data_IF_595524024971
#
_entry.id   IF_595524024971
#
_cell.length_a   1.000
_cell.length_b   1.000
_cell.length_c   1.000
_cell.angle_alpha   90.00
_cell.angle_beta   90.00
_cell.angle_gamma   90.00
#
_symmetry.space_group_name_H-M   'P 1'
#
loop_
_entity.id
_entity.type
_entity.pdbx_description
1 polymer ?
#
# COMPACT_ATOMS: atom_id res chain seq x y z
N UNK A 1 12.36 0.46 6.06
CA UNK A 1 11.54 0.29 6.93
C UNK A 1 10.05 0.11 6.82
N UNK A 2 9.91 0.34 5.58
CA UNK A 2 8.27 1.14 4.93
C UNK A 2 7.84 -0.11 4.39
N UNK A 3 8.22 -1.26 4.00
CA UNK A 3 7.85 -2.53 2.72
C UNK A 3 7.76 -3.61 3.50
N UNK A 4 6.73 -4.13 3.67
CA UNK A 4 6.55 -5.52 3.97
C UNK A 4 6.28 -5.76 5.67
N UNK A 5 5.06 -6.74 5.89
CA UNK A 5 5.10 -7.55 6.97
C UNK A 5 4.07 -7.03 8.07
N UNK A 6 2.98 -5.84 8.59
CA UNK A 6 2.26 -5.48 8.94
C UNK A 6 0.99 -6.28 9.56
N UNK A 7 0.91 -6.52 7.93
CA UNK A 7 -0.85 -7.21 7.84
C UNK A 7 -0.50 -9.02 8.82
N UNK A 8 0.35 -9.26 7.61
CA UNK A 8 1.02 -11.00 8.16
C UNK A 8 1.09 -11.26 10.05
N UNK A 9 1.60 -10.45 10.54
CA UNK A 9 2.11 -11.24 11.56
C UNK A 9 1.28 -10.61 12.75
N UNK A 10 0.34 -9.77 12.93
CA UNK A 10 -1.00 -9.23 13.52
C UNK A 10 -1.68 -10.19 13.53
N UNK A 11 -1.73 -11.14 12.44
CA UNK A 11 -2.77 -12.18 12.26
C UNK A 11 -1.94 -13.65 13.64
N UNK A 12 -0.88 -13.93 12.92
CA UNK A 12 -0.20 -15.50 13.57
C UNK A 12 -0.43 -15.16 14.85
N UNK A 13 -0.18 -14.17 15.68
CA UNK A 13 -0.66 -14.16 17.14
C UNK A 13 -2.12 -14.11 17.88
N UNK A 14 -2.74 -14.30 16.59
CA UNK A 14 -4.27 -14.22 17.25
C UNK A 14 -5.30 -15.07 16.49
N UNK A 15 -4.89 -16.38 16.26
CA UNK A 15 -5.09 -17.46 15.96
C UNK A 15 -5.40 -18.54 16.70
N UNK A 16 -4.30 -18.75 17.81
CA UNK A 16 -4.67 -19.47 18.92
C UNK A 16 -4.77 -19.38 19.94
N UNK A 17 -5.30 -18.47 20.53
CA UNK A 17 -6.27 -18.30 21.78
C UNK A 17 -7.66 -18.27 22.05
N UNK A 18 -8.23 -18.60 21.12
CA UNK A 18 -9.45 -18.81 20.99
C UNK A 18 -10.31 -20.42 20.59
N UNK A 19 -10.85 -21.14 21.59
CA UNK A 19 -11.85 -21.85 21.43
C UNK A 19 -11.80 -22.24 19.99
N UNK A 20 -11.45 -23.37 19.00
CA UNK A 20 -12.50 -23.61 17.61
C UNK A 20 -13.61 -23.27 17.60
N UNK A 21 -14.49 -23.33 18.40
CA UNK A 21 -16.10 -23.65 18.86
C UNK A 21 -16.54 -21.79 18.90
N UNK A 22 -15.72 -21.37 19.07
CA UNK A 22 -15.98 -19.35 19.05
C UNK A 22 -15.00 -18.96 17.88
N UNK A 23 -14.58 -19.06 17.38
CA UNK A 23 -14.21 -18.80 15.46
C UNK A 23 -15.13 -18.81 14.75
N UNK A 24 -16.56 -19.21 15.40
CA UNK A 24 -17.25 -19.70 14.32
C UNK A 24 -17.78 -18.22 13.48
N UNK A 25 -17.47 -17.00 13.92
CA UNK A 25 -18.06 -16.18 13.35
C UNK A 25 -16.99 -14.71 13.31
N UNK A 26 -15.70 -14.78 13.75
CA UNK A 26 -14.71 -13.81 13.34
C UNK A 26 -13.84 -14.43 11.87
N UNK A 27 -14.27 -13.69 10.69
CA UNK A 27 -13.56 -14.25 9.45
C UNK A 27 -12.45 -13.76 9.16
N UNK A 28 -11.64 -13.28 9.78
CA UNK A 28 -9.87 -12.34 9.77
C UNK A 28 -9.34 -13.82 9.87
N UNK A 29 -8.41 -14.27 8.64
CA UNK A 29 -7.64 -12.83 8.00
C UNK A 29 -6.63 -13.73 6.52
N UNK A 30 -7.05 -12.66 5.30
CA UNK A 30 -5.85 -13.62 4.58
C UNK A 30 -5.18 -14.57 4.56
N UNK A 31 -5.03 -15.35 4.91
CA UNK A 31 -3.62 -16.95 4.90
C UNK A 31 -4.73 -17.80 4.47
N UNK A 32 -3.82 -19.06 4.13
CA UNK A 32 -4.16 -20.36 3.59
C UNK A 32 -4.82 -21.07 4.89
N UNK A 33 -4.61 -20.79 5.91
CA UNK A 33 -4.82 -21.35 7.00
C UNK A 33 -6.65 -21.44 7.10
N UNK A 34 -6.68 -19.90 7.30
CA UNK A 34 -8.51 -19.34 7.43
C UNK A 34 -9.21 -19.75 5.80
N UNK A 35 -8.71 -19.83 5.01
CA UNK A 35 -9.32 -20.08 3.51
C UNK A 35 -9.28 -21.17 3.41
N UNK A 36 -8.44 -22.21 3.81
CA UNK A 36 -8.61 -23.74 3.60
C UNK A 36 -9.42 -23.97 4.87
N UNK A 37 -9.73 -23.52 6.11
CA UNK A 37 -10.52 -24.07 7.48
C UNK A 37 -11.96 -23.53 7.11
N UNK A 38 -12.25 -22.26 6.74
CA UNK A 38 -13.55 -22.01 6.06
C UNK A 38 -14.21 -22.98 4.69
N UNK A 39 -13.37 -23.09 3.95
CA UNK A 39 -13.61 -23.62 2.96
C UNK A 39 -14.28 -25.11 3.25
N UNK A 40 -13.66 -26.03 3.80
CA UNK A 40 -13.98 -27.31 4.58
C UNK A 40 -14.93 -26.97 6.11
N UNK A 41 -15.24 -25.47 6.72
CA UNK A 41 -16.13 -25.41 7.44
C UNK A 41 -17.46 -25.01 7.12
N UNK A 42 -17.60 -24.06 5.88
CA UNK A 42 -18.71 -23.45 5.40
C UNK A 42 -19.22 -23.75 4.43
N UNK A 43 -18.44 -24.43 3.35
CA UNK A 43 -18.29 -24.64 1.76
C UNK A 43 -19.27 -25.55 1.47
N UNK A 44 -20.52 -25.39 1.68
CA UNK A 44 -21.28 -26.79 0.35
C UNK A 44 -21.05 -26.75 -0.80
N UNK A 45 -20.48 -25.66 -1.48
CA UNK A 45 -20.72 -25.95 -2.97
C UNK A 45 -19.35 -24.19 -3.05
N UNK A 46 -18.79 -24.81 -4.07
CA UNK A 46 -17.80 -23.29 -4.55
C UNK A 46 -18.36 -21.88 -4.68
N UNK A 47 -19.53 -22.03 -5.41
CA UNK A 47 -20.24 -20.91 -5.22
C UNK A 47 -20.84 -20.15 -4.52
N UNK A 48 -21.06 -20.77 -3.10
CA UNK A 48 -20.90 -20.13 -1.70
C UNK A 48 -19.63 -19.76 -1.44
N UNK A 49 -18.72 -20.27 -1.54
CA UNK A 49 -17.55 -19.70 -1.03
C UNK A 49 -17.21 -18.27 -1.93
N UNK A 50 -17.04 -18.29 -3.03
CA UNK A 50 -16.72 -17.30 -3.79
C UNK A 50 -17.55 -16.45 -3.41
N UNK A 51 -18.96 -16.12 -3.29
CA UNK A 51 -19.75 -15.26 -2.99
C UNK A 51 -19.89 -14.69 -1.94
N UNK A 52 -19.13 -15.13 -0.53
CA UNK A 52 -18.92 -14.54 0.84
C UNK A 52 -17.41 -13.89 0.89
N UNK A 53 -17.08 -14.29 -0.40
CA UNK A 53 -15.37 -13.92 -0.35
C UNK A 53 -14.99 -12.40 -0.63
N UNK A 54 -16.18 -12.79 -2.19
CA UNK A 54 -16.83 -11.44 -3.03
C UNK A 54 -16.82 -10.49 -1.87
N UNK A 55 -18.40 -10.43 -0.99
CA UNK A 55 -18.86 -9.75 -0.26
C UNK A 55 -18.25 -9.08 0.84
N UNK A 56 -16.83 -9.88 1.29
CA UNK A 56 -16.23 -9.50 2.42
C UNK A 56 -14.77 -8.61 1.63
N UNK A 57 -14.43 -8.80 0.56
CA UNK A 57 -13.27 -8.26 0.55
C UNK A 57 -13.54 -6.99 -0.95
N UNK A 58 -14.31 -7.06 -1.91
CA UNK A 58 -14.58 -6.36 -2.88
C UNK A 58 -15.40 -5.14 -2.98
N UNK A 59 -16.33 -5.23 -1.98
CA UNK A 59 -17.24 -3.95 -1.95
C UNK A 59 -16.89 -2.77 -0.67
N UNK A 60 -16.11 -3.03 0.30
CA UNK A 60 -15.42 -2.28 1.30
C UNK A 60 -14.26 -1.55 0.42
N UNK A 61 -13.62 -2.78 -0.56
CA UNK A 61 -12.12 -1.98 -1.44
C UNK A 61 -12.64 -1.18 -2.20
N UNK A 62 -13.60 -1.21 -2.84
CA UNK A 62 -14.34 -0.38 -3.84
C UNK A 62 -14.83 0.91 -3.04
N UNK A 63 -15.16 1.04 -2.12
CA UNK A 63 -15.29 2.26 -1.14
C UNK A 63 -14.07 3.39 -0.47
N UNK A 64 -13.31 1.71 0.06
CA UNK A 64 -11.87 2.46 -0.34
C UNK A 64 -10.91 3.54 -2.01
N UNK A 65 -11.25 2.49 -2.77
CA UNK A 65 -10.41 2.71 -3.44
C UNK A 65 -11.20 4.23 -4.03
N UNK A 66 -12.22 4.12 -4.25
CA UNK A 66 -13.19 5.83 -4.09
C UNK A 66 -12.41 6.98 -3.44
N UNK A 67 -11.89 6.50 -1.89
CA UNK A 67 -11.94 7.26 -1.08
C UNK A 67 -10.60 7.94 -1.72
N UNK A 68 -9.66 6.78 -1.86
CA UNK A 68 -7.98 7.09 -2.65
C UNK A 68 -8.32 8.41 -3.99
N UNK A 69 -8.99 7.88 -4.28
CA UNK A 69 -8.92 8.75 -6.27
C UNK A 69 -9.76 9.65 -5.40
N UNK A 70 -10.40 10.19 -4.76
CA UNK A 70 -11.12 11.57 -4.34
C UNK A 70 -9.92 12.11 -3.49
N UNK A 71 -9.15 11.73 -2.66
CA UNK A 71 -7.88 12.18 -2.12
C UNK A 71 -6.90 12.50 -2.97
N UNK A 72 -6.82 11.67 -3.81
CA UNK A 72 -5.27 12.11 -4.74
C UNK A 72 -5.91 13.14 -6.27
N UNK A 73 -7.43 13.24 -6.44
CA UNK A 73 -7.99 14.09 -7.10
C UNK A 73 -7.80 15.34 -6.62
N UNK A 74 -8.21 15.65 -4.97
CA UNK A 74 -8.11 16.58 -4.24
C UNK A 74 -6.31 17.03 -4.06
N UNK A 75 -5.44 16.21 -4.21
CA UNK A 75 -4.44 16.88 -4.06
C UNK A 75 -3.54 17.36 -5.51
N UNK A 76 -3.79 16.38 -6.14
CA UNK A 76 -2.65 16.66 -7.51
C UNK A 76 -3.61 17.40 -8.83
N UNK A 77 -5.35 17.14 -8.70
CA UNK A 77 -6.02 17.64 -9.56
C UNK A 77 -6.31 16.51 -10.52
N UNK A 78 -6.04 15.47 -10.61
CA UNK A 78 -5.94 14.22 -11.79
C UNK A 78 -7.09 14.57 -12.72
N UNK A 79 -6.45 14.15 -14.01
CA UNK A 79 -7.00 14.49 -14.81
C UNK A 79 -7.92 12.57 -15.41
N UNK A 80 -9.20 12.88 -14.50
CA UNK A 80 -9.77 11.43 -15.15
C UNK A 80 -9.86 11.05 -16.57
N UNK A 81 -9.51 11.49 -17.32
CA UNK A 81 -9.74 11.26 -18.93
C UNK A 81 -8.15 10.96 -19.34
N UNK A 82 -7.33 11.06 -18.77
CA UNK A 82 -6.40 10.58 -18.94
C UNK A 82 -5.99 9.30 -19.01
N UNK A 83 -5.32 8.33 -20.16
CA UNK A 83 -5.14 7.50 -20.29
C UNK A 83 -4.23 6.53 -18.86
N UNK A 84 -3.21 7.23 -18.78
CA UNK A 84 -2.89 6.49 -17.30
C UNK A 84 -3.55 6.24 -15.97
N UNK A 85 -4.45 7.63 -16.43
CA UNK A 85 -5.35 7.02 -14.97
C UNK A 85 -6.57 6.17 -15.15
N UNK A 86 -7.14 6.24 -16.07
CA UNK A 86 -8.33 5.24 -17.05
C UNK A 86 -7.24 3.90 -16.50
N UNK A 87 -6.12 3.55 -16.71
CA UNK A 87 -5.16 2.61 -16.63
C UNK A 87 -4.89 2.21 -15.33
N UNK A 88 -4.74 2.88 -14.28
CA UNK A 88 -4.92 2.70 -13.02
C UNK A 88 -5.78 2.45 -12.81
N UNK A 89 -7.42 3.14 -12.86
CA UNK A 89 -8.77 2.76 -11.87
C UNK A 89 -9.07 1.06 -12.29
N UNK A 90 -8.70 0.92 -14.16
CA UNK A 90 -9.41 -0.38 -14.37
C UNK A 90 -8.41 -1.56 -13.73
N UNK A 91 -7.17 -1.10 -13.87
CA UNK A 91 -6.45 -2.37 -13.21
C UNK A 91 -6.31 -2.45 -11.61
N UNK A 92 -6.84 -1.63 -10.76
CA UNK A 92 -7.52 -1.87 -9.77
C UNK A 92 -9.00 -2.45 -9.56
N UNK A 93 -9.66 -2.05 -10.53
CA UNK A 93 -11.23 -2.27 -10.69
C UNK A 93 -10.87 -3.90 -10.68
N UNK A 94 -10.30 -4.35 -11.60
CA UNK A 94 -9.62 -5.56 -12.50
C UNK A 94 -9.17 -6.33 -11.21
N UNK A 95 -8.54 -5.67 -9.71
CA UNK A 95 -7.64 -6.38 -9.19
C UNK A 95 -6.33 -6.56 -10.08
N UNK A 96 -5.95 -6.30 -11.34
CA UNK A 96 -4.58 -6.78 -11.93
C UNK A 96 -3.61 -5.66 -11.49
N UNK A 97 -3.61 -4.46 -10.84
CA UNK A 97 -2.58 -3.89 -10.60
C UNK A 97 -1.00 -3.99 -10.14
N UNK A 98 -1.40 -5.30 -9.74
CA UNK A 98 -0.19 -6.20 -9.56
C UNK A 98 0.61 -6.02 -10.60
N UNK A 99 0.53 -6.51 -11.78
CA UNK A 99 1.25 -7.12 -12.73
C UNK A 99 2.24 -6.08 -13.76
N UNK A 100 1.71 -4.51 -13.16
CA UNK A 100 3.05 -3.16 -14.01
C UNK A 100 3.67 -2.37 -13.05
N UNK A 101 4.73 -2.09 -12.57
CA UNK A 101 5.36 -1.25 -11.58
C UNK A 101 4.33 0.32 -11.33
N UNK A 102 4.06 0.27 -13.11
CA UNK A 102 3.38 1.57 -12.75
C UNK A 102 2.23 1.78 -11.55
N UNK A 103 1.44 0.57 -12.03
CA UNK A 103 -0.30 0.80 -10.87
C UNK A 103 0.32 -0.20 -10.13
N UNK A 104 0.99 -0.90 -9.57
CA UNK A 104 1.28 -1.84 -8.89
C UNK A 104 1.64 -0.54 -7.19
N UNK A 105 1.51 0.04 -6.89
CA UNK A 105 1.98 1.45 -5.90
C UNK A 105 1.20 2.65 -6.41
N UNK A 106 0.35 2.99 -7.22
CA UNK A 106 -0.32 3.99 -7.95
C UNK A 106 -0.92 4.88 -7.51
N UNK A 107 -2.29 3.80 -6.84
CA UNK A 107 -2.72 4.75 -6.16
C UNK A 107 -3.12 5.06 -4.74
N UNK A 108 -2.86 3.20 -4.22
CA UNK A 108 -2.38 2.88 -2.55
C UNK A 108 -1.40 1.65 -2.79
N UNK A 109 -0.55 2.11 -2.06
CA UNK A 109 0.63 1.21 -2.17
C UNK A 109 0.32 -0.31 -1.24
N UNK A 110 -0.49 0.06 -0.38
CA UNK A 110 -1.02 -1.16 0.61
C UNK A 110 -2.10 -2.16 -0.29
N UNK A 111 -2.39 -1.41 -1.55
CA UNK A 111 -3.45 -2.65 -2.34
C UNK A 111 -3.41 -3.80 -2.84
N UNK A 112 -1.73 -3.73 -3.21
CA UNK A 112 -0.96 -4.95 -3.89
C UNK A 112 -1.52 -6.40 -3.47
N UNK A 113 -1.57 -6.35 -2.25
CA UNK A 113 -1.68 -7.81 -1.60
C UNK A 113 -3.37 -8.44 -1.76
N UNK A 114 -4.29 -7.07 -2.16
CA UNK A 114 -5.45 -7.48 -2.21
C UNK A 114 -5.99 -8.12 -4.02
N UNK A 115 -4.89 -7.46 -4.70
CA UNK A 115 -4.51 -8.41 -6.00
C UNK A 115 -4.27 -9.68 -5.96
N UNK A 116 -3.04 -9.64 -4.93
CA UNK A 116 -2.48 -11.28 -4.95
C UNK A 116 -3.43 -12.14 -4.43
N UNK A 117 -4.31 -11.72 -3.28
CA UNK A 117 -5.27 -12.40 -2.72
C UNK A 117 -6.70 -12.86 -3.43
N UNK A 118 -7.16 -12.19 -4.07
CA UNK A 118 -8.00 -12.83 -5.01
C UNK A 118 -7.61 -13.89 -5.77
N UNK A 119 -5.87 -13.42 -6.96
CA UNK A 119 -5.80 -14.30 -7.50
C UNK A 119 -5.20 -15.30 -7.43
N UNK A 120 -4.64 -15.54 -5.65
CA UNK A 120 -5.00 -17.05 -4.87
C UNK A 120 -5.61 -17.61 -4.38
N UNK A 121 -7.22 -16.98 -4.64
CA UNK A 121 -8.45 -17.81 -4.59
C UNK A 121 -8.90 -18.31 -6.00
N UNK A 122 -8.68 -17.80 -7.09
CA UNK A 122 -8.58 -18.62 -8.35
C UNK A 122 -7.71 -19.76 -8.36
N UNK A 123 -6.43 -19.39 -7.62
CA UNK A 123 -5.37 -20.75 -7.88
C UNK A 123 -5.31 -21.91 -6.90
N UNK A 124 -6.77 -21.58 -5.88
CA UNK A 124 -6.67 -22.39 -4.68
C UNK A 124 -7.27 -23.94 -5.50
N UNK A 125 -8.35 -23.82 -6.33
CA UNK A 125 -8.83 -24.87 -6.94
C UNK A 125 -7.60 -25.80 -7.65
N UNK A 126 -6.59 -25.21 -8.03
CA UNK A 126 -5.23 -25.10 -8.89
C UNK A 126 -4.84 -26.43 -7.82
N UNK A 127 -4.45 -25.86 -6.24
CA UNK A 127 -3.95 -26.86 -5.05
C UNK A 127 -4.84 -27.47 -4.87
N UNK A 128 -5.78 -27.51 -4.59
CA UNK A 128 -6.66 -28.92 -4.48
C UNK A 128 -6.84 -29.77 -5.37
N UNK A 129 -6.20 -29.89 -6.17
CA UNK A 129 -6.17 -30.58 -7.47
C UNK A 129 -4.74 -31.21 -7.43
N UNK A 130 -3.62 -30.36 -6.75
CA UNK A 130 -2.41 -30.55 -6.96
C UNK A 130 -2.50 -31.81 -5.94
N UNK A 131 -3.14 -31.56 -4.69
CA UNK A 131 -3.60 -32.63 -3.13
C UNK A 131 -3.67 -33.32 -3.91
N UNK A 132 -5.10 -33.38 -4.18
CA UNK A 132 -5.39 -34.64 -4.88
C UNK A 132 -4.75 -35.59 -6.31
N UNK A 133 -4.43 -35.33 -6.42
CA UNK A 133 -3.09 -35.88 -7.70
C UNK A 133 -2.03 -36.43 -6.80
N UNK A 134 -0.64 -35.12 -6.39
CA UNK A 134 0.21 -36.04 -5.89
C UNK A 134 0.62 -35.99 -3.98
N UNK A 135 -0.63 -35.36 -3.67
CA UNK A 135 -0.44 -34.85 -2.05
C UNK A 135 0.30 -33.98 -1.50
N UNK A 136 -0.17 -33.53 0.16
CA UNK A 136 0.39 -32.47 0.47
C UNK A 136 2.21 -32.47 0.11
N UNK A 137 2.62 -33.28 0.18
CA UNK A 137 4.72 -33.22 0.81
C UNK A 137 5.08 -32.95 -0.65
N UNK A 138 4.62 -33.76 -1.77
CA UNK A 138 5.12 -33.11 -3.10
C UNK A 138 4.38 -32.06 -3.77
N UNK A 139 3.27 -31.47 -3.11
CA UNK A 139 2.70 -29.95 -3.68
C UNK A 139 3.31 -29.02 -3.21
N UNK A 140 3.90 -29.20 -1.63
CA UNK A 140 4.56 -28.43 -1.24
C UNK A 140 6.05 -28.27 -1.45
N UNK A 141 6.65 -29.25 -2.02
CA UNK A 141 7.94 -29.17 -2.18
C UNK A 141 8.01 -28.42 -3.87
N UNK A 142 7.02 -28.75 -5.03
CA UNK A 142 7.15 -27.91 -6.05
C UNK A 142 6.84 -26.32 -6.02
N UNK A 143 5.68 -26.50 -5.01
CA UNK A 143 6.00 -24.67 -4.17
C UNK A 143 6.71 -24.21 -3.78
N UNK A 144 7.66 -24.78 -2.84
CA UNK A 144 8.66 -24.45 -2.45
C UNK A 144 9.81 -23.75 -3.13
N UNK A 145 9.92 -24.91 -4.20
CA UNK A 145 10.95 -24.63 -5.40
C UNK A 145 10.62 -23.52 -6.66
N UNK A 146 9.62 -23.40 -6.40
CA UNK A 146 9.23 -22.16 -7.82
C UNK A 146 9.21 -20.97 -6.79
N UNK A 147 8.42 -20.56 -5.92
CA UNK A 147 8.77 -19.47 -4.71
C UNK A 147 10.13 -18.94 -4.67
N UNK A 148 10.79 -20.21 -3.72
CA UNK A 148 12.07 -20.31 -4.23
C UNK A 148 13.26 -19.85 -5.33
N UNK A 149 12.80 -19.91 -6.24
CA UNK A 149 13.53 -19.85 -7.66
C UNK A 149 13.41 -18.47 -7.72
N UNK A 150 11.79 -17.77 -7.86
CA UNK A 150 11.81 -16.49 -8.03
C UNK A 150 12.42 -15.34 -7.15
N UNK A 151 12.21 -15.99 -6.22
CA UNK A 151 13.28 -15.16 -4.88
C UNK A 151 14.61 -15.09 -4.97
N UNK A 152 15.15 -16.24 -5.35
CA UNK A 152 16.36 -16.26 -5.93
C UNK A 152 17.25 -15.54 -6.79
N UNK A 153 16.30 -15.57 -7.73
CA UNK A 153 16.05 -14.75 -9.03
C UNK A 153 16.31 -13.18 -8.51
N UNK A 154 15.04 -12.92 -7.85
CA UNK A 154 14.99 -11.71 -7.43
C UNK A 154 16.46 -11.09 -6.79
N UNK A 155 16.79 -11.74 -5.48
CA UNK A 155 17.84 -11.59 -4.87
C UNK A 155 19.16 -11.22 -5.84
N UNK A 156 19.12 -12.16 -7.10
CA UNK A 156 19.96 -11.98 -7.81
C UNK A 156 20.09 -10.66 -8.31
N UNK A 157 19.03 -10.02 -9.16
CA UNK A 157 18.77 -9.27 -9.56
C UNK A 157 18.97 -7.60 -9.05
N UNK A 158 18.70 -7.93 -7.37
CA UNK A 158 18.94 -6.61 -6.52
C UNK A 158 20.13 -6.22 -6.31
N UNK A 159 21.02 -7.84 -6.08
CA UNK A 159 22.40 -8.09 -5.72
C UNK A 159 23.30 -6.89 -7.15
N UNK A 160 22.62 -7.33 -8.05
CA UNK A 160 23.59 -7.39 -9.53
C UNK A 160 23.37 -5.65 -9.98
N UNK A 161 21.95 -5.14 -9.30
CA UNK A 161 21.43 -3.89 -10.00
C UNK A 161 21.04 -4.30 -10.95
N UNK A 162 20.72 -5.46 -11.53
CA UNK A 162 19.98 -5.45 -12.80
C UNK A 162 18.56 -5.21 -12.79
N UNK A 163 17.76 -5.06 -11.86
CA UNK A 163 16.63 -4.48 -12.00
C UNK A 163 15.87 -3.64 -13.23
N UNK A 164 16.34 -2.56 -13.35
CA UNK A 164 16.15 -2.16 -14.63
C UNK A 164 16.18 -3.05 -16.11
N UNK A 165 17.04 -4.20 -16.29
CA UNK A 165 16.95 -4.94 -17.56
C UNK A 165 15.60 -5.57 -17.72
N UNK A 166 15.45 -6.30 -18.77
CA UNK A 166 14.42 -6.64 -19.33
C UNK A 166 13.85 -8.52 -18.16
N UNK A 167 15.31 -9.06 -17.69
CA UNK A 167 15.04 -9.95 -16.83
C UNK A 167 14.62 -9.53 -15.28
N UNK A 168 15.28 -8.54 -15.09
CA UNK A 168 14.96 -7.97 -14.12
C UNK A 168 13.44 -7.39 -13.77
N UNK A 169 12.45 -6.96 -14.62
CA UNK A 169 10.78 -6.82 -15.03
C UNK A 169 10.33 -7.95 -14.70
N UNK A 170 10.55 -8.84 -15.61
CA UNK A 170 9.88 -10.27 -15.51
C UNK A 170 10.22 -10.72 -13.99
N UNK A 171 11.10 -10.97 -13.31
CA UNK A 171 11.33 -11.43 -11.81
C UNK A 171 10.50 -10.36 -11.12
N UNK A 172 10.62 -9.14 -11.26
CA UNK A 172 9.53 -8.37 -10.26
C UNK A 172 8.60 -8.64 -10.66
N UNK A 173 7.66 -8.80 -12.33
CA UNK A 173 6.40 -9.47 -11.90
C UNK A 173 6.00 -10.29 -11.44
N UNK A 174 7.11 -11.69 -11.84
CA UNK A 174 7.02 -12.95 -11.18
C UNK A 174 6.66 -13.00 -9.46
N UNK A 175 7.34 -12.03 -8.78
CA UNK A 175 7.68 -11.69 -7.24
C UNK A 175 6.67 -11.28 -6.85
N UNK A 176 5.99 -10.30 -7.84
CA UNK A 176 4.72 -9.65 -7.26
C UNK A 176 2.87 -10.18 -7.60
N UNK A 177 2.97 -11.36 -8.64
CA UNK A 177 2.20 -11.99 -8.84
C UNK A 177 2.27 -12.83 -7.67
N UNK A 178 0.94 -13.89 -7.66
CA UNK A 178 0.62 -14.88 -6.77
C UNK A 178 1.40 -16.41 -6.58
N UNK A 179 1.88 -16.32 -8.16
CA UNK A 179 3.12 -17.21 -7.99
C UNK A 179 4.59 -16.98 -6.52
N UNK A 180 4.82 -15.89 -6.44
CA UNK A 180 5.69 -15.16 -5.33
C UNK A 180 5.26 -15.78 -4.16
N UNK A 181 4.05 -15.72 -3.86
CA UNK A 181 3.31 -15.99 -2.56
C UNK A 181 2.54 -17.42 -2.19
N UNK A 182 3.00 -18.37 -2.99
CA UNK A 182 1.69 -19.27 -3.35
C UNK A 182 1.98 -20.73 -2.06
N UNK A 183 3.38 -20.79 -2.08
CA UNK A 183 4.22 -21.81 -1.28
C UNK A 183 3.82 -21.09 0.18
N UNK A 184 4.15 -19.90 0.53
CA UNK A 184 3.88 -18.99 1.87
C UNK A 184 2.36 -19.62 1.99
N UNK A 185 1.55 -19.42 1.36
CA UNK A 185 0.07 -19.07 1.26
C UNK A 185 -0.04 -21.00 1.59
N UNK A 186 0.49 -21.50 0.80
CA UNK A 186 -0.31 -23.03 0.82
C UNK A 186 0.37 -23.91 1.78
N UNK A 187 1.48 -23.29 2.86
CA UNK A 187 2.13 -23.84 4.27
C UNK A 187 1.12 -23.37 5.20
N UNK A 188 0.15 -22.27 4.98
CA UNK A 188 -0.90 -22.22 5.90
C UNK A 188 -1.98 -23.45 5.71
N UNK A 189 -2.50 -22.96 4.54
CA UNK A 189 -3.79 -24.25 4.18
C UNK A 189 -3.36 -25.65 4.42
N UNK A 190 -2.16 -26.34 4.27
CA UNK A 190 -0.99 -28.06 4.86
C UNK A 190 -1.55 -27.44 6.35
N UNK A 191 -1.26 -26.53 7.19
CA UNK A 191 -1.84 -26.74 9.08
C UNK A 191 -2.82 -26.71 9.05
N UNK A 192 -3.99 -26.05 8.20
CA UNK A 192 -5.49 -26.08 8.48
C UNK A 192 -6.11 -27.32 8.64
N UNK A 193 -5.06 -28.40 7.25
CA UNK A 193 -5.83 -29.87 6.90
C UNK A 193 -5.19 -30.50 7.60
N UNK A 194 -4.07 -30.55 8.22
CA UNK A 194 -3.47 -31.39 9.42
C UNK A 194 -4.08 -31.15 10.89
N UNK A 195 -4.62 -30.05 11.10
CA UNK A 195 -5.46 -29.61 12.29
C UNK A 195 -6.91 -29.81 11.94
N UNK A 196 -7.37 -30.13 11.10
CA UNK A 196 -8.55 -30.79 10.33
C UNK A 196 -8.61 -32.09 10.65
N UNK A 197 -7.68 -32.84 10.16
CA UNK A 197 -7.25 -34.15 10.55
C UNK A 197 -7.14 -35.02 11.02
N UNK A 198 -6.60 -34.02 12.73
CA UNK A 198 -5.94 -34.38 13.45
C UNK A 198 -4.66 -35.16 12.95
N UNK A 199 -3.91 -34.87 12.47
CA UNK A 199 -2.77 -35.16 11.69
C UNK A 199 -1.19 -34.85 12.57
N UNK A 200 -0.33 -35.71 12.84
CA UNK A 200 1.30 -34.99 13.67
C UNK A 200 1.58 -34.10 12.50
N UNK A 201 2.14 -32.68 12.96
CA UNK A 201 2.82 -32.15 11.95
C UNK A 201 4.31 -31.92 11.63
N UNK A 202 4.85 -32.20 10.38
CA UNK A 202 6.45 -32.30 10.45
C UNK A 202 7.37 -31.98 11.00
N UNK A 203 8.23 -32.10 11.37
CA UNK A 203 9.33 -31.95 12.20
C UNK A 203 9.78 -30.51 12.41
N UNK A 204 10.04 -30.18 11.05
CA UNK A 204 10.64 -29.01 10.48
C UNK A 204 9.41 -27.82 10.91
N UNK A 205 8.59 -28.27 11.17
CA UNK A 205 7.30 -26.85 11.34
C UNK A 205 7.25 -26.73 13.18
N UNK A 206 8.31 -27.64 13.80
CA UNK A 206 8.38 -27.71 15.45
C UNK A 206 9.23 -26.69 15.73
N UNK A 207 9.55 -26.11 15.44
CA UNK A 207 10.83 -25.33 15.29
C UNK A 207 10.76 -23.66 14.84
N UNK A 208 9.58 -22.58 15.29
CA UNK A 208 9.27 -21.48 14.76
C UNK A 208 10.43 -20.47 14.81
N UNK A 209 10.88 -20.52 16.20
CA UNK A 209 12.57 -19.84 16.67
C UNK A 209 13.72 -20.09 15.37
N UNK A 210 13.65 -20.81 14.74
CA UNK A 210 14.51 -21.53 13.75
C UNK A 210 14.19 -20.54 12.50
N UNK A 211 12.95 -20.82 12.13
CA UNK A 211 12.42 -19.85 10.80
C UNK A 211 12.93 -18.46 10.92
N UNK A 212 12.23 -18.01 12.11
CA UNK A 212 12.40 -16.62 13.02
C UNK A 212 13.93 -16.25 12.70
N UNK A 213 14.55 -17.27 13.17
CA UNK A 213 16.11 -16.88 12.88
C UNK A 213 16.43 -16.62 11.45
N UNK A 214 16.22 -17.49 10.64
CA UNK A 214 16.31 -17.57 9.10
C UNK A 214 15.69 -16.09 8.82
N UNK A 215 14.60 -15.66 8.91
CA UNK A 215 13.69 -14.37 8.63
C UNK A 215 14.64 -13.53 8.95
N UNK A 216 14.83 -13.33 10.24
CA UNK A 216 15.79 -12.32 10.91
C UNK A 216 17.57 -11.87 9.95
N UNK A 217 17.76 -13.18 9.58
CA UNK A 217 19.31 -13.48 9.44
C UNK A 217 19.66 -12.88 7.69
N UNK A 218 18.14 -13.66 7.16
CA UNK A 218 18.22 -13.29 5.53
C UNK A 218 18.27 -11.87 4.96
N UNK A 219 17.22 -11.10 5.83
CA UNK A 219 17.65 -9.58 5.74
C UNK A 219 18.63 -8.92 5.58
N UNK A 220 20.03 -9.12 6.48
CA UNK A 220 21.09 -8.88 6.53
C UNK A 220 22.05 -9.38 5.62
N UNK A 221 21.85 -10.34 4.74
CA UNK A 221 22.66 -11.22 3.77
C UNK A 221 21.79 -10.54 2.37
N UNK A 222 22.27 -10.23 1.58
CA UNK A 222 21.84 -10.29 0.02
C UNK A 222 22.80 -11.05 -0.73
N UNK A 223 22.18 -12.13 -1.75
CA UNK A 223 20.31 -12.15 -1.84
C UNK A 223 19.71 -12.72 -1.44
N UNK A 224 19.55 -13.23 -0.05
CA UNK A 224 18.81 -13.93 0.60
C UNK A 224 17.76 -12.74 0.88
N UNK A 225 18.22 -11.58 1.52
CA UNK A 225 17.02 -10.25 1.94
C UNK A 225 15.36 -11.20 1.34
N UNK A 226 15.40 -11.50 -0.01
CA UNK A 226 14.08 -11.61 -0.87
C UNK A 226 13.63 -13.02 -0.21
N UNK A 227 14.32 -13.85 0.82
CA UNK A 227 13.86 -14.53 1.37
C UNK A 227 13.17 -14.58 2.44
N UNK A 228 13.12 -13.06 3.36
CA UNK A 228 12.15 -12.80 4.50
C UNK A 228 11.42 -13.46 4.30
N UNK A 229 10.23 -13.26 3.23
CA UNK A 229 8.82 -13.27 3.08
C UNK A 229 8.54 -14.51 3.55
N UNK A 230 8.96 -15.98 2.90
CA UNK A 230 8.57 -17.50 2.79
C UNK A 230 9.17 -17.63 4.72
N UNK A 231 10.47 -17.11 5.28
CA UNK A 231 11.00 -17.29 6.55
C UNK A 231 9.34 -16.87 7.53
N UNK A 232 9.36 -16.26 7.70
CA UNK A 232 8.20 -15.33 8.59
C UNK A 232 7.44 -15.81 8.35
N UNK A 233 6.95 -16.41 7.00
CA UNK A 233 5.22 -17.30 6.68
C UNK A 233 5.30 -18.86 7.33
N UNK A 234 6.74 -19.33 7.03
CA UNK A 234 7.01 -20.97 7.90
C UNK A 234 7.13 -20.23 8.98
N UNK A 235 7.73 -19.49 9.62
CA UNK A 235 7.95 -18.98 11.46
C UNK A 235 6.01 -18.89 12.09
N UNK A 236 5.43 -18.29 11.41
CA UNK A 236 3.73 -18.07 11.29
C UNK A 236 3.54 -19.08 11.40
N UNK A 237 3.66 -20.32 10.42
CA UNK A 237 2.43 -21.06 10.25
C UNK A 237 2.80 -22.31 11.49
N UNK A 238 4.23 -22.68 11.46
CA UNK A 238 5.10 -23.17 12.73
C UNK A 238 4.85 -22.67 14.41
N UNK A 239 4.20 -21.45 14.56
CA UNK A 239 4.25 -20.68 15.57
C UNK A 239 2.59 -21.27 16.27
N UNK A 240 1.72 -20.94 15.15
CA UNK A 240 0.23 -21.42 14.78
C UNK A 240 -0.34 -22.78 15.20
N UNK A 241 0.73 -23.56 14.79
CA UNK A 241 0.85 -25.21 14.76
C UNK A 241 0.93 -25.29 15.71
N UNK A 242 1.60 -25.04 16.99
CA UNK A 242 2.35 -25.20 18.21
C UNK A 242 1.19 -24.51 19.03
N UNK A 243 0.58 -23.69 18.80
CA UNK A 243 -0.63 -23.54 19.63
C UNK A 243 -1.81 -24.22 19.45
N UNK A 244 -2.20 -24.23 18.63
CA UNK A 244 -3.14 -25.14 18.12
C UNK A 244 -3.23 -26.56 19.07
N UNK A 245 -2.13 -27.14 18.64
CA UNK A 245 -1.80 -28.76 19.53
C UNK A 245 -2.05 -28.22 21.25
N UNK A 246 -1.62 -27.65 21.99
CA UNK A 246 -1.95 -27.47 23.53
C UNK A 246 -3.05 -27.12 23.71
N UNK A 247 -3.75 -28.26 24.54
CA UNK A 247 -4.71 -28.58 25.52
C UNK A 247 -5.56 -27.25 26.02
N UNK A 248 -4.59 -26.52 26.49
CA UNK A 248 -5.08 -25.22 27.39
C UNK A 248 -5.68 -24.09 26.36
N UNK A 249 -5.52 -24.07 25.28
CA UNK A 249 -6.19 -23.19 24.11
C UNK A 249 -7.12 -23.07 24.01
N UNK A 250 -8.14 -23.94 25.14
CA UNK A 250 -9.71 -23.99 24.80
C UNK A 250 -10.70 -23.14 25.79
N UNK A 251 -9.51 -23.05 26.85
CA UNK A 251 -10.83 -22.93 27.74
C UNK A 251 -10.52 -21.45 29.43
N UNK A 252 -9.44 -20.89 28.07
CA UNK A 252 -9.34 -19.53 29.33
C UNK A 252 -9.73 -18.09 28.27
N UNK A 253 -10.48 -17.66 29.47
CA UNK A 253 -11.26 -16.09 28.83
C UNK A 253 -10.10 -15.30 28.54
N UNK A 254 -10.08 -14.44 27.56
CA UNK A 254 -9.16 -13.46 26.89
C UNK A 254 -9.04 -12.32 27.83
N UNK A 255 -7.62 -12.12 28.16
CA UNK A 255 -7.17 -10.81 29.19
C UNK A 255 -7.42 -9.79 28.23
N UNK A 256 -7.58 -8.61 29.06
CA UNK A 256 -7.85 -7.15 28.36
C UNK A 256 -7.14 -7.15 27.14
N UNK A 257 -5.50 -7.40 26.73
CA UNK A 257 -4.73 -7.38 25.97
C UNK A 257 -5.44 -8.25 25.01
N UNK A 258 -5.83 -9.06 25.03
CA UNK A 258 -6.24 -10.21 23.83
C UNK A 258 -7.24 -10.07 23.37
N UNK A 259 -8.31 -9.39 23.97
CA UNK A 259 -9.67 -8.41 23.97
C UNK A 259 -9.46 -7.62 23.05
N UNK A 260 -8.60 -6.79 23.19
CA UNK A 260 -8.09 -5.40 22.49
C UNK A 260 -7.53 -6.12 21.11
N UNK A 261 -6.67 -6.94 21.13
CA UNK A 261 -5.92 -7.34 19.81
C UNK A 261 -6.99 -8.17 18.90
N UNK A 262 -7.60 -8.98 19.47
CA UNK A 262 -9.33 -9.47 19.07
C UNK A 262 -9.51 -8.53 18.38
N UNK A 263 -10.24 -7.57 18.74
CA UNK A 263 -10.76 -6.00 18.25
C UNK A 263 -10.12 -5.21 16.96
N UNK A 264 -8.97 -5.32 17.13
CA UNK A 264 -7.63 -4.92 16.60
C UNK A 264 -7.80 -5.95 15.15
N UNK A 265 -7.85 -7.55 15.12
CA UNK A 265 -7.99 -8.24 14.44
C UNK A 265 -9.30 -8.14 13.39
N UNK A 266 -10.43 -8.28 14.20
CA UNK A 266 -11.69 -7.74 13.38
C UNK A 266 -11.76 -6.75 12.35
N UNK A 267 -11.10 -5.73 12.69
CA UNK A 267 -11.33 -4.31 12.07
C UNK A 267 -9.91 -4.10 11.31
N UNK A 268 -8.98 -5.16 11.12
CA UNK A 268 -7.79 -5.41 10.24
C UNK A 268 -7.69 -5.05 8.81
N UNK A 269 -8.75 -5.55 8.20
CA UNK A 269 -8.86 -5.55 6.60
C UNK A 269 -9.54 -4.13 6.47
N UNK A 270 -10.45 -3.33 7.10
CA UNK A 270 -10.48 -2.03 7.45
C UNK A 270 -9.53 -1.25 7.10
N UNK A 271 -8.68 -0.94 8.52
CA UNK A 271 -7.57 -0.32 8.74
C UNK A 271 -6.36 -0.81 7.22
N UNK A 272 -6.42 -1.73 7.52
CA UNK A 272 -5.57 -1.90 5.89
C UNK A 272 -5.62 -1.45 4.91
N UNK A 273 -6.88 -1.30 4.52
CA UNK A 273 -7.79 -0.30 3.57
C UNK A 273 -7.18 0.73 3.35
N UNK A 274 -7.26 1.79 4.58
CA UNK A 274 -7.60 2.93 4.89
C UNK A 274 -6.10 3.94 5.39
N UNK A 275 -5.33 3.35 5.93
CA UNK A 275 -4.44 3.36 6.78
C UNK A 275 -3.15 4.47 5.79
N UNK A 276 -2.94 4.03 4.75
CA UNK A 276 -1.60 4.22 3.95
C UNK A 276 -2.15 5.63 3.84
N UNK A 277 -3.57 6.42 3.13
CA UNK A 277 -4.09 7.33 2.53
C UNK A 277 -4.04 8.62 3.68
N UNK A 278 -4.53 7.93 4.84
CA UNK A 278 -4.71 8.72 6.82
C UNK A 278 -3.08 9.15 6.66
N UNK A 279 -2.22 7.94 6.56
CA UNK A 279 -0.92 8.53 7.85
C UNK A 279 -0.39 9.59 6.63
N UNK A 280 -0.24 9.54 5.23
CA UNK A 280 0.20 10.70 4.10
C UNK A 280 -0.75 11.95 4.24
N UNK A 281 -1.88 11.87 5.13
CA UNK A 281 -2.76 13.41 5.09
C UNK A 281 -2.27 13.98 6.46
N UNK A 282 -2.29 13.31 7.40
CA UNK A 282 -2.13 13.09 8.82
C UNK A 282 -0.39 13.98 8.97
N UNK A 283 0.61 13.40 7.99
CA UNK A 283 1.83 13.49 7.66
C UNK A 283 2.06 14.87 7.10
N UNK A 284 1.88 15.26 6.42
CA UNK A 284 0.87 16.89 5.80
C UNK A 284 0.54 17.85 6.80
N UNK A 285 -0.63 17.36 7.66
CA UNK A 285 -0.77 18.38 8.65
C UNK A 285 0.26 18.65 9.67
N UNK A 286 1.03 17.45 10.28
CA UNK A 286 1.80 17.47 11.00
C UNK A 286 3.39 18.70 10.30
N UNK A 287 3.77 17.78 9.35
CA UNK A 287 4.93 18.79 8.58
C UNK A 287 4.51 20.26 8.46
N UNK A 288 3.43 20.62 8.75
CA UNK A 288 2.56 21.91 8.67
C UNK A 288 2.71 22.51 10.16
N UNK A 289 1.93 22.00 10.93
CA UNK A 289 1.82 22.32 12.30
C UNK A 289 2.93 22.49 13.13
N UNK A 290 4.15 21.93 12.99
CA UNK A 290 5.57 21.64 13.24
C UNK A 290 6.65 21.74 12.32
N UNK A 291 7.30 23.19 12.10
CA UNK A 291 8.56 23.25 11.51
C UNK A 291 9.78 21.90 12.19
N UNK A 292 10.36 21.94 10.64
CA UNK A 292 11.38 20.47 11.21
C UNK A 292 12.45 20.69 11.90
N UNK A 293 13.25 21.80 12.10
CA UNK A 293 13.61 22.83 13.55
C UNK A 293 13.02 22.46 14.70
N UNK A 294 12.02 22.67 14.61
CA UNK A 294 11.07 22.54 16.39
C UNK A 294 10.20 20.91 16.37
N UNK A 295 10.86 20.12 15.99
CA UNK A 295 10.29 18.87 16.56
C UNK A 295 11.32 17.87 17.40
N UNK A 296 11.18 18.25 18.87
CA UNK A 296 11.80 17.33 19.60
C UNK A 296 11.12 15.97 19.34
N UNK A 297 11.97 14.95 19.65
CA UNK A 297 11.81 13.92 19.44
C UNK A 297 10.74 13.13 20.18
N UNK A 298 10.38 13.49 21.28
CA UNK A 298 9.06 13.23 22.21
C UNK A 298 7.72 13.66 21.45
N UNK A 299 7.99 15.17 20.78
CA UNK A 299 6.30 15.36 20.82
C UNK A 299 6.14 14.68 19.28
N UNK A 300 7.59 14.33 17.82
CA UNK A 300 6.77 13.82 17.29
C UNK A 300 6.55 12.04 17.44
N UNK A 301 7.23 11.57 19.03
CA UNK A 301 6.35 10.50 19.26
C UNK A 301 4.63 10.61 19.40
N UNK A 302 4.65 11.82 20.20
CA UNK A 302 2.93 11.70 20.72
C UNK A 302 2.15 11.95 19.29
N UNK A 303 2.91 12.97 18.54
CA UNK A 303 2.11 13.06 17.42
C UNK A 303 1.46 11.59 16.20
N UNK A 304 2.82 11.03 16.26
CA UNK A 304 2.87 9.84 15.84
C UNK A 304 1.24 8.54 16.51
N UNK A 305 1.73 8.65 18.01
CA UNK A 305 0.52 8.07 18.37
C UNK A 305 -0.72 8.55 18.25
N UNK A 306 -1.00 9.53 18.52
CA UNK A 306 -2.15 10.20 18.01
C UNK A 306 -2.62 9.98 16.72
N UNK A 307 -1.65 10.45 15.65
CA UNK A 307 -2.33 9.86 14.36
C UNK A 307 -2.59 8.24 14.05
N UNK A 308 -1.83 7.17 15.01
CA UNK A 308 -2.50 5.93 15.02
C UNK A 308 -3.67 5.48 15.51
N UNK A 309 -4.02 6.32 16.37
CA UNK A 309 -5.23 6.13 16.99
C UNK A 309 -6.71 6.87 16.13
N UNK A 310 -6.32 8.14 15.60
CA UNK A 310 -7.12 8.49 14.32
C UNK A 310 -7.60 7.21 13.44
N UNK A 311 -6.72 7.05 12.63
CA UNK A 311 -6.68 5.70 11.90
C UNK A 311 -7.25 4.57 12.53
N UNK A 312 -6.82 4.30 13.50
CA UNK A 312 -7.96 3.02 13.67
C UNK A 312 -9.11 3.51 14.31
N UNK A 313 -9.52 4.64 14.56
CA UNK A 313 -11.32 5.16 15.01
C UNK A 313 -12.08 5.12 13.72
N UNK A 314 -11.25 5.73 12.54
CA UNK A 314 -11.56 5.70 11.36
C UNK A 314 -11.88 4.06 10.62
N UNK A 315 -10.68 3.44 10.62
CA UNK A 315 -11.25 2.04 10.44
C UNK A 315 -12.03 1.40 11.10
N UNK A 316 -12.60 1.14 12.33
CA UNK A 316 -13.49 1.26 13.01
C UNK A 316 -14.99 1.97 12.50
N UNK A 317 -14.50 2.72 11.88
CA UNK A 317 -15.95 3.29 11.36
C UNK A 317 -16.02 2.89 9.74
N UNK A 318 -15.17 2.80 8.96
CA UNK A 318 -14.77 2.00 7.83
C UNK A 318 -15.65 0.97 7.74
N UNK A 319 -14.80 0.43 8.88
CA UNK A 319 -15.68 -1.36 9.04
C UNK A 319 -16.99 -1.25 9.58
N UNK A 320 -18.13 -0.76 10.20
CA UNK A 320 -19.17 -0.43 10.22
C UNK A 320 -20.25 -0.36 9.28
N UNK A 321 -19.74 0.85 8.28
CA UNK A 321 -20.22 1.51 7.42
C UNK A 321 -20.36 0.47 6.19
N UNK A 322 -18.81 -0.26 5.74
CA UNK A 322 -18.49 -0.81 4.60
C UNK A 322 -18.76 -2.38 5.00
N UNK A 323 -17.76 -2.17 5.67
CA UNK A 323 -17.48 -4.28 5.89
C UNK A 323 -18.49 -5.17 6.24
N UNK A 324 -19.04 -4.40 6.79
CA UNK A 324 -20.17 -5.46 8.07
C UNK A 324 -21.36 -5.44 6.92
N UNK A 325 -22.11 -3.86 6.72
CA UNK A 325 -22.86 -4.85 5.94
C UNK A 325 -23.20 -5.55 4.41
N UNK A 326 -21.21 -5.47 4.07
CA UNK A 326 -20.81 -6.01 3.13
C UNK A 326 -20.84 -7.45 3.32
N UNK A 327 -20.17 -7.89 4.27
CA UNK A 327 -20.31 -9.24 4.99
C UNK A 327 -21.84 -10.00 5.20
N UNK A 328 -22.49 -8.92 5.83
CA UNK A 328 -23.85 -9.45 5.71
C UNK A 328 -24.77 -9.55 4.89
N UNK A 329 -24.94 -8.95 4.08
CA UNK A 329 -25.54 -9.25 2.42
C UNK A 329 -24.64 -10.71 1.82
N UNK A 330 -23.66 -11.03 1.57
CA UNK A 330 -23.13 -11.98 1.20
C UNK A 330 -23.85 -13.03 2.07
N UNK A 331 -23.59 -13.10 3.18
CA UNK A 331 -24.35 -14.38 4.00
C UNK A 331 -25.82 -14.37 3.54
N UNK A 332 -26.61 -13.54 3.43
CA UNK A 332 -27.90 -13.91 2.68
C UNK A 332 -28.13 -14.25 1.90
N UNK A 333 -27.13 -13.62 0.64
CA UNK A 333 -27.34 -14.00 -0.62
C UNK A 333 -27.11 -15.84 -0.57
N UNK A 334 -26.01 -15.96 0.26
CA UNK A 334 -25.66 -17.50 0.52
C UNK A 334 -26.84 -18.04 0.88
N UNK A 335 -27.42 -17.79 2.02
CA UNK A 335 -28.38 -18.58 2.91
C UNK A 335 -29.88 -17.97 2.74
N UNK A 336 -30.76 -17.76 1.65
CA UNK A 336 -31.65 -17.54 0.66
C UNK A 336 -32.74 -16.85 2.15
N UNK A 337 -32.51 -16.08 3.09
CA UNK A 337 -32.92 -15.95 4.16
C UNK A 337 -33.01 -14.07 4.18
N UNK A 338 -34.39 -14.09 4.31
CA UNK A 338 -35.11 -12.81 4.55
C UNK A 338 -34.60 -11.90 5.71
N UNK A 339 -33.45 -12.10 6.27
CA UNK A 339 -32.70 -11.72 7.28
C UNK A 339 -32.53 -9.83 7.15
N UNK A 340 -32.73 -9.26 8.86
CA UNK A 340 -33.18 -7.41 8.80
C UNK A 340 -31.91 -7.27 8.11
N UNK A 341 -32.10 -6.19 7.25
CA UNK A 341 -31.08 -5.26 6.91
C UNK A 341 -29.90 -4.74 7.66
N UNK A 342 -28.83 -5.14 7.43
CA UNK A 342 -27.71 -4.09 8.56
C UNK A 342 -27.35 -2.75 7.78
N UNK A 343 -28.46 -1.93 8.18
CA UNK A 343 -28.02 -0.97 7.65
C UNK A 343 -27.45 0.28 8.79
N UNK A 344 -26.28 0.78 8.20
CA UNK A 344 -25.31 1.46 9.68
C UNK A 344 -26.11 2.73 9.98
N UNK A 345 -25.84 2.87 11.31
CA UNK A 345 -27.04 3.88 11.29
C UNK A 345 -26.36 4.85 11.14
N UNK A 346 -27.91 5.74 10.52
CA UNK A 346 -27.43 7.48 10.25
C UNK A 346 -26.38 8.30 10.78
N UNK A 347 -26.35 8.31 11.92
CA UNK A 347 -25.52 8.61 12.64
C UNK A 347 -24.15 8.11 12.27
N UNK A 348 -23.70 7.17 12.44
CA UNK A 348 -22.15 6.68 11.97
C UNK A 348 -21.68 6.90 10.51
N UNK A 349 -23.08 6.91 9.68
CA UNK A 349 -22.39 7.38 8.30
C UNK A 349 -22.28 8.93 8.38
N UNK A 350 -22.67 9.66 9.58
CA UNK A 350 -22.78 11.06 9.20
C UNK A 350 -21.39 11.39 9.69
N UNK A 351 -21.17 10.62 10.84
CA UNK A 351 -19.51 10.79 11.34
C UNK A 351 -18.56 10.54 10.21
N UNK A 352 -18.81 9.11 9.95
CA UNK A 352 -18.29 9.29 8.53
C UNK A 352 -17.61 10.18 7.63
N UNK A 353 -18.67 10.42 7.04
CA UNK A 353 -18.54 11.95 6.18
C UNK A 353 -17.89 12.54 7.10
N UNK A 354 -17.79 13.28 8.26
CA UNK A 354 -17.21 14.43 8.42
C UNK A 354 -15.59 13.78 8.60
N UNK A 355 -15.67 12.80 9.21
CA UNK A 355 -14.18 12.58 9.19
C UNK A 355 -13.58 12.39 7.46
N UNK A 356 -14.06 12.32 6.90
CA UNK A 356 -13.83 12.14 5.72
C UNK A 356 -13.40 13.21 4.85
N UNK A 357 -14.14 14.29 5.39
CA UNK A 357 -14.29 15.78 4.59
C UNK A 357 -13.28 16.64 5.11
N UNK A 358 -13.21 16.07 6.67
CA UNK A 358 -11.67 16.61 7.33
C UNK A 358 -10.66 16.07 6.69
N UNK A 359 -10.24 14.73 6.46
CA UNK A 359 -9.40 14.14 5.72
C UNK A 359 -8.97 14.91 3.99
N UNK A 360 -10.06 15.24 3.64
CA UNK A 360 -10.12 15.83 2.60
C UNK A 360 -9.67 17.24 3.11
N UNK A 361 -10.10 17.79 3.71
CA UNK A 361 -10.00 19.67 3.66
C UNK A 361 -8.14 19.19 4.10
N UNK A 362 -7.82 18.73 4.89
CA UNK A 362 -6.74 19.15 5.11
C UNK A 362 -5.67 18.71 4.24
N UNK A 363 -5.93 17.29 2.99
CA UNK A 363 -5.28 17.31 2.00
C UNK A 363 -5.44 18.34 1.24
N UNK A 364 -6.58 19.52 0.80
CA UNK A 364 -6.66 19.97 -0.16
C UNK A 364 -5.78 21.09 0.54
N UNK A 365 -5.87 21.59 1.75
CA UNK A 365 -4.94 22.81 2.00
C UNK A 365 -3.37 22.86 2.31
N UNK A 366 -2.84 21.68 2.57
CA UNK A 366 -1.93 21.43 2.79
C UNK A 366 -0.76 21.06 1.37
N UNK A 367 -1.57 20.16 0.43
CA UNK A 367 -0.99 19.73 -0.53
C UNK A 367 -0.34 20.83 -1.80
N UNK A 368 -1.07 21.99 -1.64
CA UNK A 368 -0.65 23.28 -2.24
C UNK A 368 0.88 23.80 -1.81
N UNK A 369 1.06 23.97 -0.45
CA UNK A 369 2.27 24.10 0.42
C UNK A 369 3.42 23.33 -0.18
N UNK A 370 3.03 22.10 -0.13
CA UNK A 370 3.98 21.07 -0.01
C UNK A 370 5.01 21.64 -1.97
N UNK A 371 3.85 21.62 -2.82
CA UNK A 371 4.52 22.05 -4.19
C UNK A 371 4.98 23.55 -4.15
N UNK A 372 4.15 24.31 -3.42
CA UNK A 372 5.43 25.80 -2.82
C UNK A 372 6.78 25.30 -2.84
N UNK A 373 6.70 24.30 -1.50
CA UNK A 373 8.41 24.41 -0.71
C UNK A 373 9.06 23.74 -1.86
N UNK A 374 8.93 22.20 -2.56
CA UNK A 374 9.20 22.00 -3.39
C UNK A 374 9.46 22.64 -4.54
N UNK A 375 8.52 23.98 -4.88
CA UNK A 375 8.99 24.77 -6.45
C UNK A 375 10.35 25.66 -6.05
N UNK A 376 10.06 25.72 -4.43
CA UNK A 376 11.19 26.66 -4.20
C UNK A 376 12.72 26.17 -3.60
N UNK A 377 12.81 25.21 -3.68
CA UNK A 377 13.98 24.29 -3.29
C UNK A 377 14.30 24.06 -4.75
N UNK A 378 13.71 23.42 -6.08
CA UNK A 378 14.24 23.27 -6.98
C UNK A 378 14.51 24.91 -8.10
N UNK A 379 14.23 25.96 -8.07
CA UNK A 379 14.06 27.06 -8.07
C UNK A 379 15.87 27.27 -7.31
N UNK A 380 15.90 27.35 -6.25
CA UNK A 380 17.21 27.68 -5.74
C UNK A 380 17.88 26.17 -6.11
N UNK A 381 18.18 25.32 -6.17
CA UNK A 381 18.87 24.24 -7.08
C UNK A 381 19.35 24.58 -8.35
N UNK A 382 18.46 25.21 -9.21
CA UNK A 382 18.62 25.60 -10.59
C UNK A 382 19.43 27.64 -10.96
N UNK A 383 19.09 27.84 -9.85
CA UNK A 383 19.10 29.32 -9.91
C UNK A 383 20.51 29.81 -9.28
N UNK A 384 21.25 29.05 -8.25
CA UNK A 384 22.09 29.34 -7.25
C UNK A 384 23.02 30.32 -7.87
N UNK A 385 23.98 31.81 -6.71
CA UNK A 385 25.21 31.82 -7.75
C UNK A 385 25.72 31.28 -7.76
N UNK A 386 26.00 29.99 -6.58
CA UNK A 386 27.65 29.44 -6.14
C UNK A 386 27.07 27.93 -7.02
N UNK A 387 28.16 27.75 -8.08
CA UNK A 387 27.99 26.75 -8.76
C UNK A 387 27.66 25.05 -7.86
N UNK A 388 28.37 25.22 -6.67
CA UNK A 388 28.57 24.03 -6.10
C UNK A 388 27.17 23.60 -5.28
N UNK A 389 26.05 24.82 -5.49
CA UNK A 389 25.17 24.29 -4.94
C UNK A 389 24.14 23.81 -6.28
N UNK A 390 24.31 24.39 -7.29
CA UNK A 390 23.18 23.82 -8.45
C UNK A 390 23.24 22.15 -8.98
N UNK A 391 22.21 21.75 -8.69
CA UNK A 391 21.96 20.49 -9.06
C UNK A 391 20.85 20.42 -10.09
N UNK A 392 20.61 20.58 -11.74
CA UNK A 392 19.82 20.28 -12.63
C UNK A 392 19.13 19.35 -12.47
N UNK A 393 19.43 18.10 -12.27
CA UNK A 393 18.92 16.99 -12.36
C UNK A 393 17.73 16.71 -11.10
N UNK A 394 18.23 17.05 -9.82
CA UNK A 394 17.59 17.22 -8.96
C UNK A 394 16.72 18.29 -8.57
N UNK A 395 16.77 19.74 -9.49
CA UNK A 395 15.70 20.48 -9.73
C UNK A 395 14.64 20.15 -10.54
N UNK A 396 15.06 19.51 -11.65
CA UNK A 396 13.93 18.93 -12.07
C UNK A 396 13.40 18.50 -11.44
N UNK A 397 13.69 17.02 -10.77
CA UNK A 397 12.86 16.37 -9.98
C UNK A 397 11.69 17.12 -9.11
N UNK A 398 12.12 17.98 -8.94
CA UNK A 398 11.56 18.85 -7.46
C UNK A 398 10.62 20.14 -8.45
N UNK A 399 10.80 20.61 -9.40
CA UNK A 399 9.95 21.41 -10.31
C UNK A 399 8.73 20.84 -10.87
N UNK A 400 9.27 19.15 -11.40
CA UNK A 400 7.95 18.39 -12.05
C UNK A 400 7.07 17.96 -10.61
N UNK A 401 7.74 17.68 -9.89
CA UNK A 401 6.62 17.21 -8.48
C UNK A 401 5.59 18.81 -8.07
N UNK A 402 6.51 19.73 -8.16
CA UNK A 402 5.61 20.88 -7.69
C UNK A 402 4.72 21.06 -8.96
N UNK A 403 5.08 21.34 -10.10
CA UNK A 403 4.11 21.65 -11.06
C UNK A 403 2.91 20.61 -11.13
N UNK A 404 3.02 19.07 -11.07
CA UNK A 404 1.88 17.73 -11.13
C UNK A 404 1.24 18.47 -10.02
N UNK A 405 1.80 18.74 -9.07
CA UNK A 405 0.90 19.02 -8.06
C UNK A 405 -0.28 19.96 -8.24
N UNK A 406 0.20 21.15 -9.04
CA UNK A 406 -0.53 22.34 -9.42
C UNK A 406 -1.10 22.17 -10.66
N UNK A 407 -1.48 21.29 -11.34
CA UNK A 407 -1.67 20.35 -12.78
C UNK A 407 -1.02 21.35 -13.65
N UNK A 408 0.24 21.79 -13.47
CA UNK A 408 0.92 22.91 -14.50
C UNK A 408 -0.21 23.72 -14.85
N UNK A 409 -0.43 24.74 -14.08
CA UNK A 409 -1.60 25.68 -14.65
C UNK A 409 -0.93 27.19 -13.30
N UNK A 410 -0.06 26.88 -12.19
CA UNK A 410 0.55 27.53 -11.37
C UNK A 410 1.75 28.14 -12.26
N UNK A 411 1.72 29.71 -12.89
CA UNK A 411 2.47 30.41 -13.68
C UNK A 411 3.98 30.03 -13.19
N UNK A 412 4.41 30.86 -11.34
CA UNK A 412 5.61 29.97 -11.04
C UNK A 412 5.82 29.38 -11.30
N UNK A 413 5.41 28.22 -10.82
CA UNK A 413 6.55 27.02 -10.77
C UNK A 413 6.53 26.53 -11.89
N UNK A 414 5.47 26.57 -13.19
CA UNK A 414 6.10 26.27 -14.58
C UNK A 414 6.96 26.78 -15.15
N UNK A 415 7.63 28.17 -14.95
CA UNK A 415 8.72 29.32 -14.66
C UNK A 415 9.83 28.71 -14.21
N UNK A 416 9.74 28.29 -13.08
CA UNK A 416 10.72 27.03 -12.02
C UNK A 416 10.77 26.32 -12.48
N UNK A 417 10.10 25.18 -13.64
CA UNK A 417 10.29 23.92 -14.40
C UNK A 417 11.33 24.54 -15.64
N UNK A 418 11.04 25.24 -15.93
CA UNK A 418 11.53 26.06 -17.00
C UNK A 418 13.51 25.95 -16.80
N UNK A 419 13.75 27.09 -15.80
CA UNK A 419 14.92 26.88 -15.11
C UNK A 419 15.36 25.80 -14.72
N UNK A 420 14.62 25.07 -13.93
CA UNK A 420 15.27 23.64 -13.89
C UNK A 420 15.87 22.82 -14.93
N UNK A 421 14.75 22.83 -16.43
CA UNK A 421 14.86 22.24 -17.52
C UNK A 421 16.21 22.93 -17.87
N UNK A 422 16.16 23.80 -17.95
CA UNK A 422 17.72 24.82 -18.36
C UNK A 422 18.78 24.36 -17.78
N UNK A 423 19.08 24.52 -16.54
CA UNK A 423 20.24 24.08 -15.65
C UNK A 423 20.64 22.80 -16.23
N UNK A 424 19.47 22.03 -16.66
CA UNK A 424 19.80 20.47 -16.82
C UNK A 424 20.19 20.18 -18.28
N UNK A 425 20.52 21.52 -18.83
CA UNK A 425 20.78 21.19 -20.54
C UNK A 425 19.55 21.03 -21.30
N UNK A 426 18.18 20.55 -20.89
CA UNK A 426 17.30 20.54 -21.75
C UNK A 426 16.83 21.67 -22.28
N UNK A 427 17.03 22.49 -23.48
CA UNK A 427 17.09 23.34 -23.48
C UNK A 427 15.29 23.82 -24.35
N UNK A 428 14.91 22.90 -25.23
CA UNK A 428 13.84 22.31 -25.71
C UNK A 428 12.79 22.21 -25.08
N UNK A 429 12.81 21.92 -23.98
CA UNK A 429 11.78 21.69 -22.86
C UNK A 429 11.83 23.09 -21.76
N UNK A 430 12.81 23.97 -21.74
CA UNK A 430 12.84 24.82 -21.19
C UNK A 430 11.82 25.73 -21.73
N UNK A 431 12.37 26.23 -22.97
CA UNK A 431 11.29 27.10 -23.73
C UNK A 431 10.16 26.59 -23.75
N UNK A 432 9.23 25.65 -24.01
CA UNK A 432 8.43 25.01 -24.11
C UNK A 432 7.71 25.13 -22.70
N UNK A 433 8.24 24.96 -21.05
CA UNK A 433 7.87 25.63 -19.93
C UNK A 433 6.99 26.98 -20.06
N UNK A 434 8.62 27.47 -20.60
CA UNK A 434 8.36 29.17 -20.40
C UNK A 434 7.44 29.90 -21.39
N UNK A 435 7.07 29.15 -21.97
CA UNK A 435 6.16 29.84 -23.34
C UNK A 435 4.47 29.40 -22.52
N UNK A 436 4.63 28.31 -22.11
CA UNK A 436 4.07 27.62 -21.09
C UNK A 436 3.35 28.77 -20.20
N UNK A 437 4.53 29.08 -18.97
CA UNK A 437 4.57 30.11 -18.41
C UNK A 437 4.08 31.62 -18.54
N UNK A 438 4.49 32.12 -19.28
CA UNK A 438 3.98 33.33 -20.05
C UNK A 438 2.59 32.96 -20.66
N UNK A 439 2.05 32.03 -21.00
CA UNK A 439 0.73 32.07 -21.24
C UNK A 439 0.01 32.02 -20.23
N UNK A 440 0.11 31.34 -19.16
CA UNK A 440 -0.46 30.76 -18.08
C UNK A 440 -0.55 32.46 -17.01
N UNK A 441 0.59 33.06 -16.68
CA UNK A 441 0.95 34.42 -16.52
C UNK A 441 -0.01 35.61 -17.12
N UNK A 442 -0.21 35.45 -18.32
CA UNK A 442 -1.09 36.32 -18.91
C UNK A 442 -2.60 36.21 -18.27
N UNK A 443 -3.27 35.25 -18.44
CA UNK A 443 -4.46 34.65 -18.48
C UNK A 443 -4.54 35.17 -16.64
N UNK A 444 -3.88 34.85 -15.50
CA UNK A 444 -3.96 35.35 -14.18
C UNK A 444 -3.61 36.81 -14.21
N UNK A 445 -3.20 37.76 -15.29
CA UNK A 445 -3.32 39.10 -15.38
C UNK A 445 -2.13 39.59 -14.68
N UNK A 446 -0.90 38.80 -13.71
CA UNK A 446 0.18 39.16 -13.35
C UNK A 446 1.32 39.09 -14.39
N UNK A 447 1.44 40.57 -14.42
CA UNK A 447 2.00 41.31 -15.44
C UNK A 447 3.45 40.75 -15.17
N UNK A 448 4.02 41.19 -13.64
CA UNK A 448 5.32 41.22 -12.72
C UNK A 448 5.85 39.94 -13.52
N UNK A 449 4.98 38.68 -13.60
CA UNK A 449 5.36 37.06 -13.94
C UNK A 449 5.63 37.37 -15.26
N UNK A 450 4.96 37.68 -16.25
CA UNK A 450 5.05 37.84 -17.25
C UNK A 450 6.08 38.26 -18.17
N UNK A 451 6.46 39.57 -17.54
CA UNK A 451 7.77 39.76 -17.73
C UNK A 451 8.95 39.12 -17.55
N UNK A 452 8.92 38.26 -16.42
CA UNK A 452 10.12 37.60 -15.54
C UNK A 452 9.95 36.71 -16.48
N UNK A 453 9.12 35.94 -17.09
CA UNK A 453 9.04 34.31 -17.73
C UNK A 453 9.37 35.07 -19.01
N UNK A 454 9.42 36.33 -19.50
CA UNK A 454 9.93 36.50 -21.20
C UNK A 454 11.19 36.59 -20.92
N UNK A 455 11.71 37.49 -19.96
CA UNK A 455 13.01 37.62 -19.91
C UNK A 455 13.85 36.64 -19.61
N UNK A 456 13.47 35.13 -19.03
CA UNK A 456 13.82 34.23 -18.66
C UNK A 456 13.73 33.51 -19.92
N UNK A 457 12.73 33.61 -20.97
CA UNK A 457 12.32 32.59 -21.84
C UNK A 457 14.15 32.78 -23.27
N UNK A 458 14.05 34.22 -22.86
CA UNK A 458 15.17 34.93 -24.05
C UNK A 458 16.45 34.44 -23.47
N UNK A 459 16.87 34.07 -22.41
CA UNK A 459 18.19 33.51 -22.40
C UNK A 459 17.88 31.89 -22.60
N UNK A 460 16.56 31.18 -22.55
CA UNK A 460 16.79 29.84 -22.42
C UNK A 460 16.55 29.42 -24.21
N UNK A 461 16.37 30.33 -25.09
CA UNK A 461 16.51 30.36 -26.36
C UNK A 461 17.96 30.71 -26.94
N UNK A 462 18.94 31.19 -26.30
CA UNK A 462 20.09 31.69 -26.35
C UNK A 462 20.91 30.36 -25.79
N UNK A 463 20.14 29.40 -25.49
CA UNK A 463 20.68 27.61 -24.68
C UNK A 463 21.97 28.50 -23.54
N UNK A 464 20.94 29.65 -22.70
CA UNK A 464 22.04 29.85 -21.68
C UNK A 464 20.63 29.84 -20.14
N UNK A 465 21.24 29.50 -19.58
CA UNK A 465 20.64 28.83 -18.30
C UNK A 465 20.99 30.47 -17.52
N UNK A 466 19.70 30.41 -16.38
CA UNK A 466 19.93 31.48 -15.79
C UNK A 466 20.02 31.44 -14.35
N UNK A 467 21.24 31.83 -13.36
CA UNK A 467 21.61 32.39 -12.29
C UNK A 467 21.28 33.19 -11.60
N UNK A 468 21.04 33.81 -10.25
CA UNK A 468 21.17 34.68 -9.60
C UNK A 468 22.03 35.25 -9.21
N UNK A 469 22.24 36.77 -8.97
CA UNK A 469 23.16 37.58 -8.69
C UNK A 469 23.39 37.31 -7.21
N UNK A 470 24.91 37.18 -6.86
CA UNK A 470 25.47 37.57 -5.75
C UNK A 470 24.77 39.06 -5.10
N UNK A 471 23.86 38.76 -3.76
CA UNK A 471 23.96 39.86 -3.16
C UNK A 471 24.83 40.66 -2.82
N UNK A 472 24.94 41.84 -2.92
CA UNK A 472 26.30 43.02 -2.73
C UNK A 472 26.58 42.87 -0.98
N UNK A 473 28.19 42.20 -0.99
CA UNK A 473 28.67 41.89 0.37
C UNK A 473 28.59 43.64 1.10
N UNK A 474 27.36 43.50 2.20
CA UNK A 474 27.45 44.38 2.99
C UNK A 474 28.72 44.24 4.39
#
# INVERSE_FOLDING_TARGET
MERLVPGFLLCAHLVPVLAPSRFRRSGSRVSGFCIHLAFHQQGKTWGQFFIRRFFRIYPPYLAALAFCVVVIYVNSGIDFHSVEVQRQIWAHLCLIHNVHPVTFEGINGSFWSLAVEAQLYLLYSALLACIAKIGWRKTLVILAVCEGAIRAANGLTDTTWAESSNWGRVVWVLGASPLGFWFSWAVGAFVADAFLKSEPLPRWMRLPGLWLCLGVGSYFFKPLSTFLFPMFALATAATTARLLARPEAQTVEPGFVLRCLKNIGLWSYSLYLIHDPLLRNYWLAITWATPEQSRPGPVLFFLMLLTLLLVIAFAILFYKVFELPAIALGKRIVSGSSGKRIIPPVALAAIFVLFALGSLFISARFSMRVAAANNNHAWALATSPEPARRDGGLAVRFAEDACRQTRFENPLMVGTLAAAYAEAGRFEEAISAAEKACALASQSGDQGLVERNQQLLGLYRKHQAYHEALPPSH
#
